data_IF_400473653511
#
_entry.id   IF_400473653511
#
_cell.length_a   1.000
_cell.length_b   1.000
_cell.length_c   1.000
_cell.angle_alpha   90.00
_cell.angle_beta   90.00
_cell.angle_gamma   90.00
#
_symmetry.space_group_name_H-M   'P 1'
#
loop_
_entity.id
_entity.type
_entity.pdbx_description
1 polymer ?
#
# COMPACT_ATOMS: atom_id res chain seq x y z
N UNK A 1 5.82 38.89 35.21
CA UNK A 1 4.09 38.96 35.37
C UNK A 1 3.89 38.85 34.10
N UNK A 2 4.01 38.07 33.38
CA UNK A 2 3.60 38.06 31.97
C UNK A 2 2.29 37.52 31.67
N UNK A 3 1.64 38.64 30.50
CA UNK A 3 0.30 38.42 29.88
C UNK A 3 0.38 36.85 29.29
N UNK A 4 -0.61 36.22 30.43
CA UNK A 4 -0.77 34.62 29.23
C UNK A 4 -2.13 35.11 28.58
N UNK A 5 -1.92 34.91 27.30
CA UNK A 5 -2.49 35.34 26.00
C UNK A 5 -3.81 33.92 25.98
N UNK A 6 -5.17 34.37 26.64
CA UNK A 6 -6.20 33.72 26.17
C UNK A 6 -5.85 32.77 25.26
N UNK A 7 -5.75 32.18 24.87
CA UNK A 7 -5.87 31.51 23.32
C UNK A 7 -7.12 30.26 23.56
N UNK A 8 -8.29 30.97 22.70
CA UNK A 8 -9.61 30.03 23.01
C UNK A 8 -9.22 29.02 22.30
N UNK A 9 -9.63 27.79 23.05
CA UNK A 9 -9.81 26.91 22.40
C UNK A 9 -10.77 26.43 21.31
N UNK A 10 -9.97 25.86 20.30
CA UNK A 10 -10.91 25.80 19.01
C UNK A 10 -12.51 25.34 19.32
N UNK A 11 -13.59 25.80 18.92
CA UNK A 11 -14.64 25.96 19.37
C UNK A 11 -14.85 24.89 18.03
N UNK A 12 -14.99 23.40 18.40
CA UNK A 12 -15.34 22.74 17.19
C UNK A 12 -16.62 22.92 16.79
N UNK A 13 -16.94 23.40 15.37
CA UNK A 13 -18.24 23.53 14.82
C UNK A 13 -18.79 21.91 14.69
N UNK A 14 -19.82 21.69 15.91
CA UNK A 14 -20.04 20.25 15.40
C UNK A 14 -21.00 20.06 14.38
N UNK A 15 -21.40 21.01 13.65
CA UNK A 15 -22.10 20.72 11.86
C UNK A 15 -20.62 20.84 10.87
N UNK A 16 -19.83 20.57 10.91
CA UNK A 16 -18.46 20.77 10.24
C UNK A 16 -18.10 18.81 10.07
N UNK A 17 -18.03 18.44 8.48
CA UNK A 17 -17.63 17.02 8.13
C UNK A 17 -16.21 17.45 8.67
N UNK A 18 -15.68 16.07 9.89
CA UNK A 18 -14.91 15.71 10.39
C UNK A 18 -13.63 15.02 9.36
N UNK A 19 -13.94 14.59 8.37
CA UNK A 19 -13.53 13.76 7.69
C UNK A 19 -12.64 15.08 5.90
N UNK A 20 -13.35 16.26 6.30
CA UNK A 20 -13.14 17.74 5.13
C UNK A 20 -11.56 18.08 5.24
N UNK A 21 -10.97 17.65 4.41
CA UNK A 21 -10.07 18.86 4.23
C UNK A 21 -10.17 19.68 3.43
N UNK A 22 -9.55 20.45 3.69
CA UNK A 22 -9.61 21.81 3.46
C UNK A 22 -8.77 22.46 2.43
N UNK A 23 -7.39 21.42 2.02
CA UNK A 23 -6.59 21.54 1.57
C UNK A 23 -5.68 19.93 0.93
N UNK A 24 -5.67 19.87 -0.14
CA UNK A 24 -5.07 18.32 -0.38
C UNK A 24 -3.07 18.43 -0.66
N UNK A 25 -2.42 16.85 0.26
CA UNK A 25 -1.42 17.55 0.33
C UNK A 25 -0.68 16.93 -1.27
N UNK A 26 0.02 17.80 -1.75
CA UNK A 26 0.76 17.54 -3.03
C UNK A 26 1.12 16.02 -3.03
N UNK A 27 1.16 15.18 -4.51
CA UNK A 27 1.60 14.05 -4.85
C UNK A 27 2.90 14.60 -5.30
N UNK A 28 3.84 13.40 -4.70
CA UNK A 28 5.36 14.04 -4.62
C UNK A 28 6.50 13.22 -5.02
N UNK A 29 7.26 12.72 -6.19
CA UNK A 29 7.95 12.00 -6.12
C UNK A 29 9.27 12.60 -6.64
N UNK A 30 10.57 11.75 -6.68
CA UNK A 30 12.01 11.84 -6.95
C UNK A 30 12.38 10.98 -7.33
N UNK A 31 13.15 11.34 -8.79
CA UNK A 31 13.93 10.44 -9.53
C UNK A 31 15.58 10.70 -9.27
N UNK A 32 16.01 9.74 -9.00
CA UNK A 32 17.82 10.09 -8.49
C UNK A 32 18.03 10.36 -10.54
N UNK A 33 18.55 11.20 -10.07
CA UNK A 33 19.08 11.52 -11.88
C UNK A 33 20.82 10.65 -11.94
N UNK A 34 20.98 10.01 -13.20
CA UNK A 34 21.90 9.50 -13.38
C UNK A 34 23.43 10.26 -14.06
N UNK A 35 23.29 10.84 -14.09
CA UNK A 35 24.47 11.74 -14.63
C UNK A 35 25.28 12.71 -13.46
N UNK A 36 26.25 12.89 -13.87
CA UNK A 36 27.76 13.13 -13.06
C UNK A 36 27.12 14.70 -12.74
N UNK A 37 27.24 15.85 -13.58
CA UNK A 37 26.54 16.84 -13.60
C UNK A 37 25.15 17.10 -13.38
N UNK A 38 24.44 18.70 -12.68
CA UNK A 38 23.42 18.98 -12.31
C UNK A 38 22.33 18.56 -13.70
N UNK A 39 20.92 18.65 -13.49
CA UNK A 39 20.50 18.14 -14.72
C UNK A 39 20.13 19.87 -15.43
N UNK A 40 20.34 19.90 -16.50
CA UNK A 40 19.79 21.41 -16.80
C UNK A 40 18.58 21.00 -17.09
N UNK A 41 17.84 22.93 -17.01
CA UNK A 41 16.21 22.62 -17.30
C UNK A 41 15.78 22.40 -19.30
N UNK A 42 16.72 22.66 -20.06
CA UNK A 42 16.90 21.89 -21.52
C UNK A 42 17.21 20.77 -21.56
N UNK A 43 17.61 19.73 -20.76
CA UNK A 43 17.82 18.29 -21.03
C UNK A 43 16.46 18.06 -20.18
N UNK A 44 16.08 18.44 -19.38
CA UNK A 44 14.55 18.21 -18.93
C UNK A 44 13.75 18.61 -19.37
N UNK A 45 13.20 19.59 -20.43
CA UNK A 45 12.66 19.55 -21.25
C UNK A 45 12.49 19.17 -22.28
N UNK A 46 13.58 18.74 -23.08
CA UNK A 46 13.86 17.72 -24.05
C UNK A 46 13.12 16.47 -23.54
N UNK A 47 13.99 16.17 -22.41
CA UNK A 47 13.43 14.50 -22.15
C UNK A 47 11.68 14.09 -22.08
N UNK A 48 11.07 15.44 -21.72
CA UNK A 48 9.79 15.48 -21.10
C UNK A 48 8.86 15.89 -22.91
N UNK A 49 9.20 16.53 -23.70
CA UNK A 49 8.89 16.65 -24.98
C UNK A 49 8.25 15.71 -25.81
N UNK A 50 8.93 14.59 -25.55
CA UNK A 50 7.97 12.76 -26.24
C UNK A 50 6.63 12.24 -25.32
N UNK A 51 6.46 13.24 -24.36
CA UNK A 51 5.77 12.61 -23.36
C UNK A 51 4.42 13.34 -24.18
N UNK A 52 2.85 12.32 -23.82
CA UNK A 52 1.57 13.00 -24.55
C UNK A 52 1.26 14.36 -23.58
N UNK A 53 0.51 14.92 -24.25
CA UNK A 53 -0.05 16.26 -23.68
C UNK A 53 1.29 17.56 -23.47
N UNK A 54 2.28 17.20 -23.58
CA UNK A 54 3.53 18.17 -23.24
C UNK A 54 3.24 19.06 -24.19
N UNK A 55 3.34 20.27 -23.83
CA UNK A 55 3.27 21.68 -24.58
C UNK A 55 4.54 22.80 -24.37
N UNK A 56 5.73 22.69 -25.31
CA UNK A 56 6.35 24.01 -24.76
C UNK A 56 6.26 25.32 -24.40
N UNK A 57 4.94 25.57 -24.81
CA UNK A 57 4.18 26.92 -24.61
C UNK A 57 3.94 27.25 -23.32
N UNK A 58 3.58 26.20 -22.81
CA UNK A 58 2.77 26.12 -21.53
C UNK A 58 3.51 26.01 -20.00
N UNK A 59 4.81 25.97 -20.71
CA UNK A 59 5.90 25.83 -20.04
C UNK A 59 6.07 27.45 -19.15
N UNK A 60 6.43 26.86 -17.64
CA UNK A 60 6.47 28.67 -16.90
C UNK A 60 7.55 28.38 -15.97
N UNK A 61 8.28 30.05 -15.91
CA UNK A 61 9.17 29.74 -15.12
C UNK A 61 8.70 29.66 -13.49
N UNK A 62 9.31 28.95 -12.72
CA UNK A 62 9.16 29.33 -11.32
C UNK A 62 10.45 30.11 -10.76
N UNK A 63 10.39 31.13 -9.33
CA UNK A 63 11.42 31.30 -8.76
C UNK A 63 12.25 29.91 -7.97
N UNK A 64 13.23 29.67 -7.99
CA UNK A 64 13.56 28.39 -7.37
C UNK A 64 13.64 28.98 -5.65
N UNK A 65 13.23 28.25 -5.08
CA UNK A 65 13.35 28.04 -3.87
C UNK A 65 14.85 27.47 -2.62
N UNK A 66 14.71 27.48 -1.84
CA UNK A 66 16.27 26.78 -1.47
C UNK A 66 17.65 26.38 -1.50
N UNK A 67 17.49 24.89 -1.68
CA UNK A 67 18.50 24.10 -2.62
C UNK A 67 18.52 23.98 -4.15
N UNK A 68 17.09 24.01 -4.78
CA UNK A 68 16.30 24.40 -6.15
C UNK A 68 17.92 25.12 -7.15
N UNK A 69 17.93 24.36 -8.25
CA UNK A 69 19.02 24.74 -9.14
C UNK A 69 17.95 25.52 -9.74
N UNK A 70 16.57 24.72 -9.98
CA UNK A 70 15.92 25.57 -11.48
C UNK A 70 14.36 24.84 -10.99
N UNK A 71 13.34 25.22 -11.24
CA UNK A 71 11.64 24.90 -11.00
C UNK A 71 11.10 25.55 -12.43
N UNK A 72 10.01 25.21 -12.51
CA UNK A 72 9.40 25.46 -13.91
C UNK A 72 7.80 24.47 -13.32
N UNK A 73 6.60 24.86 -14.25
CA UNK A 73 5.62 24.04 -14.00
C UNK A 73 5.36 24.06 -15.32
N UNK A 74 4.25 22.88 -15.89
CA UNK A 74 3.76 22.47 -16.94
C UNK A 74 2.04 22.26 -16.92
N UNK A 75 1.42 22.97 -17.19
CA UNK A 75 -0.08 22.70 -17.18
C UNK A 75 -0.89 21.68 -17.73
N UNK A 76 -0.48 21.04 -18.92
CA UNK A 76 -0.92 20.35 -19.92
C UNK A 76 -0.47 18.86 -20.00
N UNK A 77 0.44 18.38 -19.03
CA UNK A 77 0.69 17.12 -19.12
C UNK A 77 -0.28 16.06 -18.05
N UNK A 78 -0.86 16.80 -17.30
CA UNK A 78 -1.41 16.59 -15.88
C UNK A 78 -2.82 17.11 -15.65
N UNK A 79 -3.60 16.53 -15.18
CA UNK A 79 -5.26 17.75 -14.77
C UNK A 79 -5.35 18.56 -13.97
N UNK A 80 -4.19 18.80 -13.20
CA UNK A 80 -3.98 19.91 -12.03
C UNK A 80 -2.76 20.61 -12.58
N UNK A 81 -2.21 19.84 -13.39
CA UNK A 81 -0.42 20.69 -13.77
C UNK A 81 0.34 19.60 -13.24
N UNK A 82 1.43 20.49 -12.85
CA UNK A 82 2.86 19.42 -12.43
C UNK A 82 3.68 20.73 -12.70
N UNK A 83 4.55 20.43 -11.47
CA UNK A 83 5.76 21.41 -11.17
C UNK A 83 7.17 20.14 -11.13
N UNK A 84 7.71 20.78 -12.02
CA UNK A 84 9.31 19.77 -11.99
C UNK A 84 10.43 20.93 -11.17
N UNK A 85 11.15 20.19 -10.97
CA UNK A 85 12.41 21.07 -10.19
C UNK A 85 13.60 20.35 -10.21
N UNK A 86 14.67 20.68 -10.41
CA UNK A 86 16.16 19.56 -9.52
C UNK A 86 16.90 20.30 -8.36
N UNK A 87 17.68 19.73 -7.94
CA UNK A 87 18.36 20.15 -6.34
C UNK A 87 19.49 18.96 -6.64
N UNK A 88 20.38 19.22 -5.40
CA UNK A 88 21.09 18.19 -4.72
C UNK A 88 20.96 17.08 -3.90
N UNK A 89 20.83 16.15 -4.51
CA UNK A 89 20.13 14.77 -3.43
C UNK A 89 20.88 15.41 -2.22
N UNK A 90 20.03 15.07 -0.74
CA UNK A 90 20.28 14.98 0.63
C UNK A 90 21.22 13.86 0.95
N UNK A 91 22.29 14.19 1.83
CA UNK A 91 23.13 13.04 2.36
C UNK A 91 22.27 11.99 3.65
N UNK A 92 21.99 10.72 2.96
CA UNK A 92 21.45 10.00 3.75
C UNK A 92 22.37 8.73 3.95
N UNK A 93 21.84 7.62 5.27
CA UNK A 93 22.90 6.69 5.41
C UNK A 93 22.52 5.52 4.41
N UNK A 94 23.21 4.81 4.35
CA UNK A 94 23.39 3.37 3.37
C UNK A 94 22.18 2.44 3.89
N UNK A 95 21.81 2.50 5.24
CA UNK A 95 20.27 2.35 5.88
C UNK A 95 19.21 3.02 5.10
N UNK A 96 19.15 3.72 4.45
CA UNK A 96 18.02 4.64 4.57
C UNK A 96 17.84 4.26 2.95
N UNK A 97 18.70 3.79 2.42
CA UNK A 97 18.44 3.41 0.32
C UNK A 97 18.18 2.04 0.41
N UNK A 98 17.14 1.25 -0.35
CA UNK A 98 17.52 -0.13 -0.65
C UNK A 98 18.52 -0.38 -1.34
N UNK A 99 19.35 0.04 -2.36
CA UNK A 99 20.35 0.08 -3.21
C UNK A 99 21.95 0.81 -2.49
N UNK A 100 23.06 0.93 -1.89
CA UNK A 100 24.30 1.73 -1.75
C UNK A 100 24.35 2.51 -2.70
N UNK A 101 24.58 1.83 -3.85
CA UNK A 101 24.89 2.44 -5.37
C UNK A 101 24.15 3.75 -5.13
N UNK A 102 22.87 3.80 -5.01
CA UNK A 102 22.07 5.21 -5.56
C UNK A 102 22.91 6.20 -4.54
N UNK A 103 23.50 6.42 -3.52
CA UNK A 103 24.66 7.05 -2.59
C UNK A 103 25.21 7.84 -4.00
N UNK A 104 25.40 7.30 -4.77
CA UNK A 104 26.54 7.81 -6.01
C UNK A 104 25.67 8.95 -6.64
N UNK A 105 24.52 9.21 -6.70
CA UNK A 105 23.58 9.90 -7.31
C UNK A 105 23.47 11.28 -6.36
N UNK A 106 24.33 12.47 -6.98
CA UNK A 106 24.47 13.90 -6.35
C UNK A 106 23.24 14.43 -6.62
N UNK A 107 22.81 14.29 -7.47
CA UNK A 107 20.93 15.19 -7.59
C UNK A 107 20.26 14.39 -7.96
N UNK A 108 18.66 15.15 -8.18
CA UNK A 108 17.31 14.70 -7.93
C UNK A 108 16.81 15.80 -8.50
N UNK A 109 15.66 14.64 -9.36
CA UNK A 109 14.80 14.94 -10.33
C UNK A 109 13.41 15.74 -9.37
N UNK A 110 12.66 16.50 -8.79
CA UNK A 110 11.54 16.42 -8.24
C UNK A 110 10.63 16.72 -9.39
N UNK A 111 9.60 15.78 -9.08
CA UNK A 111 8.05 16.10 -9.84
C UNK A 111 6.49 16.04 -9.45
N UNK A 112 6.26 16.92 -8.78
CA UNK A 112 4.95 17.31 -7.82
C UNK A 112 3.90 17.66 -8.58
N UNK A 113 2.66 17.25 -8.40
CA UNK A 113 0.94 17.18 -8.80
C UNK A 113 0.18 17.41 -7.52
N UNK A 114 -1.12 17.99 -8.00
CA UNK A 114 -2.40 17.74 -7.14
C UNK A 114 -3.27 16.46 -7.53
N UNK A 115 -3.06 15.28 -7.00
CA UNK A 115 -4.26 13.99 -7.40
C UNK A 115 -5.42 15.01 -7.04
N UNK A 116 -6.35 14.37 -9.00
CA UNK A 116 -7.94 14.91 -8.41
C UNK A 116 -8.78 14.09 -7.67
N UNK A 117 -9.74 14.03 -6.94
CA UNK A 117 -10.03 13.21 -5.82
C UNK A 117 -11.03 12.27 -6.56
N UNK A 118 -11.33 12.16 -7.94
CA UNK A 118 -12.05 11.33 -8.59
C UNK A 118 -11.24 10.21 -10.26
N UNK A 119 -9.65 10.86 -9.87
CA UNK A 119 -8.50 10.09 -10.88
C UNK A 119 -7.11 9.98 -10.14
N UNK A 120 -7.22 9.70 -8.89
CA UNK A 120 -6.18 9.87 -7.85
C UNK A 120 -5.42 9.19 -8.47
N UNK A 121 -5.42 7.62 -8.55
CA UNK A 121 -4.73 6.64 -8.88
C UNK A 121 -4.03 6.89 -10.87
N UNK A 122 -4.91 7.03 -11.61
CA UNK A 122 -4.28 7.53 -12.99
C UNK A 122 -3.57 8.41 -12.79
N UNK A 123 -3.79 9.62 -12.10
CA UNK A 123 -2.83 10.96 -12.00
C UNK A 123 -1.34 10.58 -11.41
N UNK A 124 -1.68 9.97 -10.15
CA UNK A 124 -0.39 9.38 -9.79
C UNK A 124 0.89 8.15 -10.76
N UNK A 125 -0.33 7.20 -11.57
CA UNK A 125 0.42 6.60 -12.50
C UNK A 125 0.98 7.51 -13.68
N UNK A 126 0.20 8.47 -14.20
CA UNK A 126 0.33 8.87 -15.05
C UNK A 126 1.84 9.94 -14.09
N UNK A 127 1.80 10.36 -12.84
CA UNK A 127 3.11 11.07 -12.95
C UNK A 127 4.42 10.12 -12.50
N UNK A 128 4.24 9.17 -12.37
CA UNK A 128 5.39 8.30 -12.04
C UNK A 128 6.03 7.28 -13.77
N UNK A 129 4.80 7.64 -14.17
CA UNK A 129 5.21 7.06 -16.01
C UNK A 129 6.24 8.12 -16.59
N UNK A 130 5.25 9.64 -16.22
CA UNK A 130 6.15 10.39 -16.74
C UNK A 130 7.69 10.46 -16.98
N UNK A 131 7.93 10.47 -15.36
CA UNK A 131 9.16 11.39 -14.82
C UNK A 131 10.19 10.11 -15.31
N UNK A 132 9.82 8.55 -15.45
CA UNK A 132 10.39 6.94 -15.91
C UNK A 132 10.37 7.09 -17.17
N UNK A 133 9.65 7.29 -17.83
CA UNK A 133 9.52 7.11 -19.50
C UNK A 133 10.36 8.39 -19.87
N UNK A 134 10.53 9.71 -19.63
CA UNK A 134 11.21 10.43 -19.77
C UNK A 134 12.52 10.11 -19.63
N UNK A 135 13.23 9.63 -18.59
CA UNK A 135 14.55 9.24 -18.18
C UNK A 135 14.71 8.00 -17.80
N UNK A 136 15.09 7.03 -18.97
CA UNK A 136 15.19 5.87 -18.82
C UNK A 136 16.06 5.38 -17.94
N UNK A 137 17.31 6.14 -17.69
CA UNK A 137 18.84 5.95 -16.77
C UNK A 137 17.96 6.21 -15.17
N UNK A 138 17.20 6.76 -15.17
CA UNK A 138 16.45 6.73 -13.68
C UNK A 138 16.84 5.48 -12.91
N UNK A 139 17.86 5.00 -11.88
CA UNK A 139 17.55 4.33 -11.23
C UNK A 139 16.55 3.52 -10.23
N UNK A 140 16.30 4.53 -9.70
CA UNK A 140 14.57 4.46 -8.93
C UNK A 140 13.93 5.81 -8.89
N UNK A 141 12.99 5.63 -8.51
CA UNK A 141 12.24 6.93 -7.84
C UNK A 141 11.43 6.71 -6.85
N UNK A 142 11.74 8.06 -5.36
CA UNK A 142 11.19 7.96 -3.99
C UNK A 142 9.63 8.50 -4.59
N UNK A 143 8.79 7.89 -3.78
CA UNK A 143 7.35 8.89 -3.03
C UNK A 143 7.80 9.35 -1.86
N UNK A 144 7.84 10.63 -2.26
CA UNK A 144 8.24 11.42 -0.72
C UNK A 144 6.68 11.37 0.06
N UNK A 145 5.92 11.56 -0.42
CA UNK A 145 4.94 10.97 0.85
C UNK A 145 4.55 9.73 1.56
N UNK A 146 5.37 8.69 0.80
CA UNK A 146 4.67 7.63 1.65
C UNK A 146 6.45 6.87 1.74
N UNK A 147 7.27 7.57 1.78
CA UNK A 147 8.99 6.73 1.85
C UNK A 147 8.50 5.70 0.74
N UNK A 148 7.71 5.54 -0.22
CA UNK A 148 8.30 4.39 -0.49
C UNK A 148 9.77 4.61 -2.27
N UNK A 149 10.22 3.45 -2.35
CA UNK A 149 11.11 3.16 -3.51
C UNK A 149 10.21 2.42 -4.23
N UNK A 150 10.79 2.87 -5.56
CA UNK A 150 10.07 2.61 -6.67
C UNK A 150 11.64 2.11 -7.52
N UNK A 151 12.32 0.91 -7.49
CA UNK A 151 13.39 0.49 -8.30
C UNK A 151 12.94 0.69 -10.14
N UNK A 152 14.34 0.60 -10.50
CA UNK A 152 13.91 0.64 -12.34
C UNK A 152 13.54 -0.68 -13.02
N UNK A 153 13.35 -1.62 -12.50
CA UNK A 153 13.05 -2.79 -12.65
C UNK A 153 11.67 -3.16 -12.58
N UNK A 154 10.96 -2.32 -11.57
CA UNK A 154 9.31 -2.52 -10.99
C UNK A 154 8.97 -0.81 -11.95
N UNK A 155 9.72 -0.20 -12.09
CA UNK A 155 9.04 1.28 -12.98
C UNK A 155 8.83 0.43 -14.37
N UNK A 156 9.74 -0.19 -14.80
CA UNK A 156 9.90 -1.23 -16.13
C UNK A 156 8.63 -1.96 -15.93
N UNK A 157 8.25 -2.88 -15.08
CA UNK A 157 7.13 -3.58 -15.38
C UNK A 157 5.99 -3.26 -15.03
N UNK A 158 5.84 -2.14 -13.94
CA UNK A 158 4.54 -2.29 -13.32
C UNK A 158 3.58 -0.83 -13.97
N UNK A 159 5.08 0.49 -14.70
CA UNK A 159 4.17 1.49 -14.78
C UNK A 159 4.89 1.12 -16.38
N UNK A 160 5.66 1.23 -16.71
CA UNK A 160 6.73 0.85 -18.42
C UNK A 160 6.13 -0.32 -19.52
N UNK A 161 5.56 -1.06 -18.72
CA UNK A 161 5.16 -2.01 -19.49
C UNK A 161 3.98 -1.69 -20.59
N UNK A 162 3.64 -2.81 -21.56
CA UNK A 162 2.54 -2.20 -22.83
C UNK A 162 1.24 -2.21 -21.77
N UNK A 163 1.09 -2.80 -20.59
CA UNK A 163 -0.26 -2.78 -20.11
C UNK A 163 0.23 -2.69 -18.63
N UNK A 164 0.77 -1.28 -17.93
CA UNK A 164 0.42 -1.06 -17.03
C UNK A 164 -0.36 -1.48 -15.95
N UNK A 165 0.05 -2.44 -14.94
CA UNK A 165 -0.99 -2.45 -13.56
C UNK A 165 -0.16 -2.43 -12.52
N UNK A 166 0.03 -1.10 -11.80
CA UNK A 166 0.66 -1.01 -10.42
C UNK A 166 -0.28 -1.17 -9.74
N UNK A 167 -0.01 -2.03 -8.47
CA UNK A 167 -1.23 -1.90 -7.39
C UNK A 167 -1.61 -0.74 -6.87
N UNK A 168 -2.69 -0.70 -6.54
CA UNK A 168 -3.42 0.34 -5.77
C UNK A 168 -2.74 0.60 -4.90
N UNK A 169 -2.26 -0.22 -3.61
CA UNK A 169 -1.69 0.22 -2.29
C UNK A 169 -0.17 0.94 -2.96
N UNK A 170 -0.05 1.52 -3.94
CA UNK A 170 1.08 2.69 -4.48
C UNK A 170 0.60 4.04 -4.11
N UNK A 171 -0.82 4.30 -3.47
CA UNK A 171 -1.41 5.78 -3.34
C UNK A 171 -1.18 5.72 -1.88
N UNK A 172 -0.74 4.68 -0.79
CA UNK A 172 -0.61 4.97 0.13
C UNK A 172 0.18 3.58 1.25
N UNK A 173 0.96 4.02 2.46
CA UNK A 173 1.09 2.76 3.20
C UNK A 173 0.82 2.74 4.57
N UNK A 174 0.94 1.43 4.98
CA UNK A 174 0.46 1.09 6.42
C UNK A 174 1.51 1.44 6.83
N UNK A 175 1.80 1.85 7.93
CA UNK A 175 3.37 2.00 9.06
C UNK A 175 2.64 1.16 10.30
N UNK A 176 3.56 0.41 10.83
CA UNK A 176 3.45 -0.31 11.88
C UNK A 176 4.65 0.20 13.42
N UNK A 177 3.80 0.47 14.36
CA UNK A 177 4.32 1.26 15.86
C UNK A 177 4.58 -0.09 16.84
N UNK A 178 5.52 -0.33 17.38
CA UNK A 178 5.37 -1.22 18.30
C UNK A 178 6.27 -0.85 19.29
N UNK A 179 6.12 -0.86 21.10
CA UNK A 179 7.30 -0.41 21.97
C UNK A 179 8.15 -1.60 22.08
N UNK A 180 7.94 -3.14 21.33
CA UNK A 180 8.64 -4.40 21.66
C UNK A 180 9.50 -4.70 20.41
N UNK A 181 10.66 -5.17 19.97
CA UNK A 181 11.08 -5.38 19.15
C UNK A 181 10.26 -6.92 18.56
N UNK A 182 9.78 -7.85 19.44
CA UNK A 182 8.89 -9.05 18.44
C UNK A 182 7.56 -8.23 18.64
N UNK A 183 7.18 -8.06 17.37
CA UNK A 183 5.80 -7.42 17.25
C UNK A 183 4.82 -8.81 17.40
N UNK A 184 5.38 -9.90 17.43
CA UNK A 184 4.36 -11.32 17.95
C UNK A 184 4.06 -11.08 19.02
N UNK A 185 4.84 -10.65 19.91
CA UNK A 185 4.62 -10.31 21.30
C UNK A 185 3.89 -9.57 21.58
N UNK A 186 3.90 -7.94 21.10
CA UNK A 186 3.57 -6.93 21.15
C UNK A 186 1.82 -7.07 22.08
N UNK A 187 1.63 -6.16 23.01
CA UNK A 187 0.42 -6.18 23.69
C UNK A 187 -0.55 -5.23 22.76
N UNK A 188 0.34 -4.17 22.59
CA UNK A 188 -0.60 -3.07 21.65
C UNK A 188 0.38 -2.48 20.36
N UNK A 189 -0.04 -2.71 19.35
CA UNK A 189 0.43 -2.04 18.43
C UNK A 189 -0.77 -0.61 17.77
N UNK A 190 0.07 0.27 17.02
CA UNK A 190 -0.43 1.30 16.17
C UNK A 190 -0.03 1.26 15.03
N UNK A 191 -1.32 0.80 13.98
CA UNK A 191 -1.26 1.24 12.71
C UNK A 191 -1.70 2.26 12.22
N UNK A 192 -0.97 2.43 11.02
CA UNK A 192 -1.94 3.69 10.29
C UNK A 192 -1.23 4.09 9.01
N UNK A 193 -1.77 4.68 8.04
CA UNK A 193 -1.81 5.09 7.00
C UNK A 193 -1.12 6.65 6.55
N UNK A 194 -0.41 6.61 5.44
CA UNK A 194 0.27 8.23 5.10
C UNK A 194 0.27 7.90 3.36
N UNK A 195 -0.65 8.94 3.21
CA UNK A 195 -0.85 9.05 1.36
C UNK A 195 -1.81 9.36 1.15
N UNK A 196 -3.08 9.04 1.62
CA UNK A 196 -3.97 9.13 1.76
C UNK A 196 -4.79 10.41 1.92
N UNK A 197 -3.96 11.36 2.56
CA UNK A 197 -4.51 12.63 2.45
C UNK A 197 -4.08 13.19 0.87
N UNK A 198 -3.28 12.90 0.26
CA UNK A 198 -2.83 13.74 -1.08
C UNK A 198 -4.13 12.68 -2.22
N UNK A 199 -4.95 11.89 -1.50
CA UNK A 199 -5.92 11.55 -2.27
C UNK A 199 -7.02 11.99 -1.71
N UNK A 200 -8.06 13.01 -1.09
CA UNK A 200 -8.86 13.72 -0.65
C UNK A 200 -9.30 13.13 0.41
N UNK A 201 -8.57 11.94 1.11
CA UNK A 201 -8.98 11.01 2.21
C UNK A 201 -8.55 11.09 3.25
N UNK A 202 -8.83 10.95 4.45
CA UNK A 202 -8.54 11.32 6.20
C UNK A 202 -7.29 9.60 6.01
N UNK A 203 -6.01 10.02 6.75
CA UNK A 203 -5.45 8.96 7.10
C UNK A 203 -6.59 7.94 8.22
N UNK A 204 -6.21 6.82 7.81
CA UNK A 204 -7.10 5.39 8.94
C UNK A 204 -5.95 5.24 9.71
N UNK A 205 -6.58 4.78 11.05
CA UNK A 205 -5.75 4.34 12.37
C UNK A 205 -6.18 3.22 12.76
N UNK A 206 -5.36 2.11 13.50
CA UNK A 206 -6.60 1.13 14.20
C UNK A 206 -5.29 1.18 15.49
N UNK A 207 -5.23 1.36 16.68
CA UNK A 207 -4.74 1.76 17.96
C UNK A 207 -5.25 0.46 19.43
N UNK A 208 -4.04 0.12 19.49
CA UNK A 208 -4.28 -1.03 20.87
C UNK A 208 -4.66 -2.13 19.87
N UNK A 209 -4.24 -2.46 19.26
CA UNK A 209 -4.60 -4.17 18.85
C UNK A 209 -2.86 -4.82 19.44
N UNK A 210 -3.53 -6.52 19.45
CA UNK A 210 -2.41 -7.42 19.90
C UNK A 210 -1.68 -7.59 19.36
N UNK A 211 -0.43 -7.64 19.01
CA UNK A 211 0.50 -8.53 18.29
C UNK A 211 -0.31 -10.01 17.24
N UNK A 212 -0.62 -10.93 17.86
CA UNK A 212 -1.32 -11.83 17.09
C UNK A 212 -1.83 -11.56 16.15
N UNK A 213 -2.76 -9.94 16.32
CA UNK A 213 -4.01 -9.90 15.29
C UNK A 213 -2.97 -8.67 14.12
N UNK A 214 -1.83 -8.27 13.59
CA UNK A 214 -1.53 -7.41 12.92
C UNK A 214 -1.96 -8.23 11.47
N UNK A 215 -1.99 -9.09 11.22
CA UNK A 215 -2.31 -9.61 9.71
C UNK A 215 -3.75 -9.10 9.58
N UNK A 216 -4.74 -9.72 10.44
CA UNK A 216 -5.80 -9.12 10.24
C UNK A 216 -6.19 -7.74 10.38
N UNK A 217 -5.39 -7.20 11.24
CA UNK A 217 -5.25 -5.28 11.37
C UNK A 217 -4.72 -5.15 10.11
N UNK A 218 -3.84 -5.69 9.39
CA UNK A 218 -3.54 -4.70 7.62
C UNK A 218 -4.22 -5.14 6.79
N UNK A 219 -5.11 -6.32 6.98
CA UNK A 219 -6.22 -6.12 5.89
C UNK A 219 -7.32 -5.54 6.00
N UNK A 220 -7.62 -5.49 7.08
CA UNK A 220 -9.15 -4.90 7.65
C UNK A 220 -8.38 -3.20 7.11
N UNK A 221 -7.00 -2.06 7.54
CA UNK A 221 -7.38 -1.13 7.03
C UNK A 221 -6.85 -0.91 6.09
N UNK A 222 -6.27 -1.71 5.07
CA UNK A 222 -5.51 -1.60 3.64
C UNK A 222 -7.26 -1.85 2.71
N UNK A 223 -8.06 -2.79 3.29
CA UNK A 223 -9.24 -2.89 2.36
C UNK A 223 -10.09 -1.63 2.59
N UNK A 224 -10.12 -0.81 3.95
CA UNK A 224 -10.97 0.28 4.17
C UNK A 224 -10.20 1.40 3.42
N UNK A 225 -8.75 1.38 3.18
CA UNK A 225 -8.35 2.08 2.67
C UNK A 225 -8.43 2.34 1.04
N UNK A 226 -8.37 1.23 0.77
CA UNK A 226 -9.03 0.93 -0.70
C UNK A 226 -10.87 1.83 -0.90
N UNK A 227 -11.50 1.21 -0.20
CA UNK A 227 -12.89 1.25 -0.34
C UNK A 227 -12.90 3.09 -0.09
N UNK A 228 -12.26 3.31 0.66
CA UNK A 228 -12.69 4.89 0.79
C UNK A 228 -12.08 5.65 -0.22
N UNK A 229 -11.34 5.53 -1.20
CA UNK A 229 -10.96 6.12 -2.22
C UNK A 229 -12.17 6.63 -3.52
N UNK A 230 -13.23 5.23 -3.35
CA UNK A 230 -14.26 5.54 -3.85
C UNK A 230 -15.48 6.04 -3.22
N UNK A 231 -15.50 5.66 -1.78
CA UNK A 231 -16.86 5.97 -0.79
C UNK A 231 -16.42 7.14 -0.21
N UNK A 232 -17.26 7.91 0.58
CA UNK A 232 -16.52 8.85 1.54
C UNK A 232 -17.08 7.94 2.70
N UNK A 233 -15.67 8.35 4.00
CA UNK A 233 -16.15 7.70 5.36
C UNK A 233 -17.81 8.16 6.03
N UNK A 234 -18.35 6.82 6.61
CA UNK A 234 -19.62 7.67 7.55
C UNK A 234 -19.63 8.73 8.38
N UNK A 235 -20.36 9.65 9.07
CA UNK A 235 -20.64 10.10 10.02
C UNK A 235 -19.96 9.38 11.20
N UNK A 236 -19.14 10.30 12.20
CA UNK A 236 -18.33 9.54 13.50
C UNK A 236 -19.29 8.85 14.16
N UNK A 237 -19.20 7.48 14.70
CA UNK A 237 -19.71 6.87 15.56
C UNK A 237 -20.77 6.18 14.51
N UNK A 238 -20.85 6.38 13.13
CA UNK A 238 -22.10 5.37 12.72
C UNK A 238 -21.24 4.26 12.51
N UNK A 239 -22.36 2.67 12.31
CA UNK A 239 -21.75 1.93 12.06
C UNK A 239 -21.41 1.67 10.78
N UNK A 240 -20.53 0.82 10.20
CA UNK A 240 -20.60 0.57 8.54
C UNK A 240 -20.44 -1.19 8.42
N UNK A 241 -21.08 -1.40 7.68
CA UNK A 241 -20.75 -2.82 7.23
C UNK A 241 -19.53 -2.92 6.29
N UNK A 242 -18.73 -3.17 6.83
CA UNK A 242 -16.92 -3.19 5.54
C UNK A 242 -17.05 -4.23 4.72
N UNK A 243 -17.49 -5.50 5.24
CA UNK A 243 -17.59 -6.80 4.61
C UNK A 243 -18.44 -7.65 5.59
N UNK A 244 -17.84 -9.39 4.66
CA UNK A 244 -19.11 -10.23 5.67
C UNK A 244 -18.66 -10.55 7.12
N UNK A 245 -19.96 -10.28 8.28
CA UNK A 245 -19.56 -10.54 9.43
C UNK A 245 -18.90 -9.20 9.93
N UNK A 246 -18.06 -8.68 9.07
CA UNK A 246 -17.31 -7.07 9.31
C UNK A 246 -18.17 -5.92 9.58
N UNK A 247 -18.52 -5.70 10.64
CA UNK A 247 -18.82 -4.25 11.04
C UNK A 247 -17.74 -3.50 11.77
N UNK A 248 -17.93 -1.81 11.75
CA UNK A 248 -16.70 -1.15 12.23
C UNK A 248 -17.30 0.14 12.48
N UNK A 249 -16.73 1.07 13.16
CA UNK A 249 -17.25 2.72 13.07
C UNK A 249 -15.81 3.21 12.86
N UNK A 250 -15.56 4.68 13.03
CA UNK A 250 -15.22 5.87 12.70
C UNK A 250 -14.87 6.56 13.51
N UNK A 251 -14.23 7.01 14.30
CA UNK A 251 -13.91 8.31 15.28
C UNK A 251 -12.66 8.87 14.60
N UNK A 252 -13.28 10.50 14.63
CA UNK A 252 -11.77 11.56 14.75
C UNK A 252 -10.49 11.05 15.64
N UNK A 253 -9.26 11.15 15.49
CA UNK A 253 -8.18 10.56 16.33
C UNK A 253 -8.47 11.21 17.68
N UNK A 254 -8.78 12.82 17.63
CA UNK A 254 -8.68 13.13 18.93
C UNK A 254 -9.59 13.11 19.79
N UNK A 255 -11.06 12.45 19.49
CA UNK A 255 -11.80 11.81 20.62
C UNK A 255 -11.11 10.46 21.03
N UNK A 256 -10.50 9.81 20.04
CA UNK A 256 -9.34 8.84 20.41
C UNK A 256 -8.61 8.80 21.84
N UNK A 257 -7.53 9.67 21.22
CA UNK A 257 -6.43 10.22 22.11
C UNK A 257 -6.58 11.10 23.30
N UNK A 258 -7.48 11.39 23.49
CA UNK A 258 -8.54 11.87 24.89
C UNK A 258 -9.01 11.37 25.71
N UNK A 259 -9.06 9.99 25.34
CA UNK A 259 -9.27 8.53 26.09
C UNK A 259 -7.92 7.67 26.33
N UNK A 260 -6.82 7.98 26.37
CA UNK A 260 -5.64 7.25 26.11
C UNK A 260 -5.09 7.54 27.26
N UNK A 261 -4.59 6.32 28.13
CA UNK A 261 -3.65 6.22 28.87
C UNK A 261 -2.26 6.71 28.66
N UNK A 262 -1.13 7.43 29.52
CA UNK A 262 0.54 7.45 29.07
C UNK A 262 1.06 6.36 28.34
N UNK A 263 0.81 5.48 28.91
CA UNK A 263 1.81 4.28 28.60
C UNK A 263 0.87 3.74 27.31
N UNK A 264 -0.23 4.60 26.57
CA UNK A 264 -0.99 3.91 25.28
C UNK A 264 -0.27 4.22 23.96
N UNK A 265 -0.14 3.95 23.48
CA UNK A 265 0.35 4.09 21.73
C UNK A 265 -1.13 5.10 20.66
N UNK A 266 -0.14 5.86 20.31
CA UNK A 266 -1.22 7.02 19.11
C UNK A 266 -1.73 7.96 20.06
N UNK A 267 -1.13 8.36 21.47
CA UNK A 267 -1.76 9.97 22.25
C UNK A 267 -1.29 10.97 21.41
N UNK A 268 -1.63 12.17 22.79
CA UNK A 268 -1.17 13.28 21.66
C UNK A 268 0.51 13.57 22.03
N UNK A 269 0.96 12.92 22.47
CA UNK A 269 2.35 13.08 22.86
C UNK A 269 3.38 11.95 22.09
N UNK A 270 2.77 11.37 21.65
CA UNK A 270 3.52 10.18 20.29
C UNK A 270 2.96 10.86 19.20
N UNK A 271 2.07 11.23 18.80
CA UNK A 271 1.66 12.32 17.67
C UNK A 271 2.92 13.27 17.61
N UNK A 272 2.84 14.64 18.65
CA UNK A 272 3.81 15.55 18.44
C UNK A 272 5.23 15.61 18.65
N UNK A 273 5.38 14.55 18.94
CA UNK A 273 7.25 14.06 18.93
C UNK A 273 7.95 13.67 17.48
N UNK A 274 6.76 13.40 16.98
CA UNK A 274 6.67 13.18 14.94
C UNK A 274 7.72 14.54 14.89
N UNK A 275 9.23 14.22 14.43
CA UNK A 275 9.83 16.04 14.39
C UNK A 275 9.32 16.09 12.64
N UNK A 276 9.94 17.67 12.89
CA UNK A 276 9.17 18.32 11.45
C UNK A 276 7.72 19.21 11.34
N UNK A 277 6.64 19.05 12.34
CA UNK A 277 5.66 18.94 12.03
C UNK A 277 4.61 18.15 11.97
N UNK A 278 3.78 17.33 12.58
CA UNK A 278 3.70 15.91 12.87
C UNK A 278 2.56 15.55 11.47
N UNK A 279 2.65 14.72 10.84
CA UNK A 279 1.80 14.58 9.74
C UNK A 279 0.74 13.67 10.25
N UNK A 280 0.94 13.20 11.73
CA UNK A 280 0.01 12.52 12.33
C UNK A 280 -0.97 13.44 13.18
N UNK A 281 -1.01 15.06 13.19
CA UNK A 281 -1.74 15.45 13.43
C UNK A 281 -3.14 15.94 12.59
N UNK A 282 -2.99 16.19 11.48
CA UNK A 282 -4.18 15.86 10.47
C UNK A 282 -5.42 15.29 10.42
N UNK A 283 -6.21 15.06 9.26
CA UNK A 283 -7.20 14.70 9.65
C UNK A 283 -7.52 12.71 9.27
N UNK A 284 -7.75 12.68 10.67
CA UNK A 284 -7.47 11.44 10.48
C UNK A 284 -8.62 10.34 11.66
N UNK A 285 -8.93 9.33 10.82
CA UNK A 285 -10.23 8.64 11.43
C UNK A 285 -9.58 7.17 11.58
N UNK A 286 -10.11 7.11 12.99
CA UNK A 286 -9.68 5.83 13.94
C UNK A 286 -10.34 4.67 13.86
N UNK A 287 -10.19 3.49 13.10
CA UNK A 287 -11.28 2.45 12.77
C UNK A 287 -11.72 1.52 14.55
N UNK A 288 -13.17 1.59 14.92
CA UNK A 288 -13.25 1.33 16.40
C UNK A 288 -14.16 0.04 16.26
N UNK A 289 -14.28 -0.13 17.40
CA UNK A 289 -15.56 -1.19 17.40
C UNK A 289 -17.36 -0.57 17.16
N UNK A 290 -17.59 -1.06 16.68
CA UNK A 290 -19.24 -0.67 16.96
C UNK A 290 -20.04 0.04 17.84
N UNK A 291 -19.40 -0.67 19.40
CA UNK A 291 -20.15 -0.31 20.16
C UNK A 291 -18.63 0.25 21.61
N UNK A 292 -19.23 1.40 22.03
CA UNK A 292 -18.20 1.92 22.48
C UNK A 292 -18.55 1.23 23.94
N UNK A 293 -17.15 1.31 25.13
CA UNK A 293 -17.25 0.65 26.37
C UNK A 293 -17.42 2.09 27.01
N UNK A 294 -17.23 1.96 28.86
CA UNK A 294 -17.98 2.58 29.78
C UNK A 294 -19.06 3.29 29.70
N UNK A 295 -19.75 3.40 31.19
CA UNK A 295 -20.89 4.02 31.13
C UNK A 295 -21.14 5.26 31.79
N UNK A 296 -20.10 5.84 32.20
CA UNK A 296 -20.30 7.29 32.65
C UNK A 296 -19.43 7.96 31.25
N UNK A 297 -18.13 7.56 30.63
CA UNK A 297 -17.34 8.11 29.75
C UNK A 297 -17.15 7.41 28.68
N UNK A 298 -17.58 7.51 27.28
CA UNK A 298 -17.29 6.75 26.30
C UNK A 298 -16.08 6.15 25.97
N UNK A 299 -15.68 5.07 25.67
CA UNK A 299 -14.37 4.49 25.51
C UNK A 299 -14.15 3.68 24.55
N UNK A 300 -13.87 4.51 23.11
CA UNK A 300 -13.70 3.67 22.06
C UNK A 300 -12.49 2.61 21.87
N UNK A 301 -13.09 1.27 21.53
CA UNK A 301 -11.27 0.62 21.09
C UNK A 301 -10.95 0.14 20.11
N UNK A 302 -10.57 -0.40 19.50
CA UNK A 302 -10.12 -1.51 18.41
C UNK A 302 -11.25 -2.71 18.04
N UNK A 303 -11.47 -2.89 16.88
CA UNK A 303 -12.65 -3.65 16.25
C UNK A 303 -12.48 -5.19 16.59
N UNK A 304 -12.65 -5.49 17.82
CA UNK A 304 -12.00 -6.64 18.84
C UNK A 304 -13.07 -7.71 17.51
N UNK A 305 -14.27 -7.98 17.67
CA UNK A 305 -14.80 -8.60 16.60
C UNK A 305 -14.68 -9.34 15.40
N UNK A 306 -14.40 -8.14 14.92
CA UNK A 306 -13.73 -7.69 13.09
C UNK A 306 -12.62 -8.40 13.08
N UNK A 307 -11.58 -8.11 13.72
CA UNK A 307 -10.21 -9.12 13.82
C UNK A 307 -10.14 -10.25 14.17
N UNK A 308 -10.73 -10.86 15.10
CA UNK A 308 -11.07 -11.92 15.56
C UNK A 308 -11.40 -13.01 14.84
N UNK A 309 -13.09 -12.38 13.45
CA UNK A 309 -13.59 -13.15 12.39
C UNK A 309 -12.59 -13.00 11.42
N UNK A 310 -12.03 -12.17 11.32
CA UNK A 310 -10.70 -11.93 10.09
C UNK A 310 -9.54 -13.13 10.20
N UNK A 311 -9.35 -12.94 11.57
CA UNK A 311 -8.15 -14.20 11.65
C UNK A 311 -8.70 -15.86 12.40
N UNK A 312 -9.99 -16.28 12.16
CA UNK A 312 -10.44 -17.10 11.93
C UNK A 312 -11.24 -17.50 10.71
N UNK A 313 -11.03 -16.62 9.65
CA UNK A 313 -11.70 -16.93 8.05
C UNK A 313 -13.05 -16.76 8.17
N UNK A 314 -14.04 -16.49 9.44
CA UNK A 314 -15.11 -16.45 9.24
C UNK A 314 -16.01 -15.17 8.89
N UNK A 315 -14.96 -14.21 8.77
CA UNK A 315 -14.82 -12.54 7.99
C UNK A 315 -14.36 -11.97 6.74
N UNK A 316 -14.21 -11.50 6.17
CA UNK A 316 -13.80 -11.25 4.95
C UNK A 316 -14.36 -9.34 4.47
N UNK A 317 -13.07 -9.05 3.97
CA UNK A 317 -13.28 -7.32 4.02
C UNK A 317 -13.70 -7.15 2.65
N UNK A 318 -14.91 -6.41 2.22
CA UNK A 318 -14.77 -6.35 0.75
C UNK A 318 -14.07 -5.50 -0.09
N UNK A 319 -13.28 -6.09 -1.41
CA UNK A 319 -12.60 -5.08 -2.17
C UNK A 319 -13.75 -4.60 -2.97
N UNK A 320 -12.56 -3.26 -3.57
CA UNK A 320 -13.33 -2.46 -4.95
C UNK A 320 -13.29 -3.47 -6.41
N UNK A 321 -14.06 -2.93 -6.78
CA UNK A 321 -14.31 -3.69 -7.96
C UNK A 321 -12.22 -3.34 -8.98
N UNK A 322 -11.82 -1.84 -8.89
CA UNK A 322 -10.96 -1.35 -9.44
C UNK A 322 -9.68 -2.53 -8.70
N UNK A 323 -9.73 -2.19 -7.34
CA UNK A 323 -8.50 -3.22 -6.89
C UNK A 323 -8.59 -4.94 -7.19
N UNK A 324 -9.55 -5.45 -6.95
CA UNK A 324 -10.07 -6.92 -7.72
C UNK A 324 -9.61 -7.01 -9.56
N UNK A 325 -9.55 -5.79 -9.98
CA UNK A 325 -9.32 -5.81 -11.34
C UNK A 325 -7.82 -5.63 -11.40
N UNK A 326 -7.20 -4.77 -10.84
CA UNK A 326 -5.65 -4.65 -11.00
C UNK A 326 -4.85 -6.08 -10.06
N UNK A 327 -5.22 -6.25 -9.10
CA UNK A 327 -4.43 -7.58 -8.66
C UNK A 327 -5.03 -8.97 -9.35
N UNK A 328 -5.91 -8.90 -10.75
CA UNK A 328 -6.44 -9.90 -11.46
C UNK A 328 -5.34 -9.90 -12.90
N UNK A 329 -5.24 -8.61 -12.85
CA UNK A 329 -4.39 -8.49 -14.07
C UNK A 329 -3.11 -8.39 -14.11
N UNK A 330 -2.28 -8.15 -12.56
CA UNK A 330 -1.17 -8.00 -12.18
C UNK A 330 -0.99 -9.61 -12.08
N UNK A 331 -1.39 -10.32 -11.33
CA UNK A 331 -1.24 -12.26 -11.36
C UNK A 331 -1.69 -12.92 -12.16
N UNK A 332 -2.59 -12.07 -13.38
CA UNK A 332 -2.24 -13.46 -14.85
C UNK A 332 -0.98 -13.03 -15.70
N UNK A 333 -0.60 -11.33 -15.36
CA UNK A 333 0.33 -10.99 -16.38
C UNK A 333 1.97 -11.72 -16.01
N UNK A 334 2.21 -12.28 -14.40
CA UNK A 334 3.02 -12.43 -13.76
C UNK A 334 2.86 -14.27 -13.49
N UNK A 335 1.88 -14.95 -14.49
CA UNK A 335 1.12 -16.14 -14.00
C UNK A 335 2.70 -17.21 -14.71
N UNK A 336 3.15 -17.01 -15.50
CA UNK A 336 4.53 -17.60 -16.27
C UNK A 336 5.47 -17.88 -15.35
N UNK A 337 5.72 -17.08 -14.50
CA UNK A 337 6.81 -17.16 -13.43
C UNK A 337 6.26 -17.84 -12.26
N UNK A 338 5.09 -17.24 -11.79
CA UNK A 338 4.77 -18.43 -10.76
C UNK A 338 4.55 -20.13 -10.92
N UNK A 339 4.11 -20.02 -12.17
CA UNK A 339 3.96 -21.43 -13.37
C UNK A 339 5.64 -22.05 -13.39
N UNK A 340 6.76 -21.31 -13.54
CA UNK A 340 8.29 -21.70 -13.53
C UNK A 340 8.93 -21.78 -12.32
N UNK A 341 8.84 -20.96 -11.30
CA UNK A 341 8.74 -21.32 -9.99
C UNK A 341 8.43 -22.79 -9.77
N UNK A 342 6.73 -23.00 -9.65
CA UNK A 342 6.30 -24.11 -9.49
C UNK A 342 7.00 -25.25 -9.86
N UNK A 343 7.19 -25.65 -11.43
CA UNK A 343 7.91 -26.48 -12.14
C UNK A 343 9.23 -26.36 -11.85
N UNK A 344 9.88 -25.70 -11.35
CA UNK A 344 11.15 -25.80 -11.26
C UNK A 344 11.50 -26.19 -9.67
N UNK A 345 10.19 -26.17 -8.63
CA UNK A 345 10.61 -26.37 -7.31
C UNK A 345 9.81 -27.66 -6.60
N UNK A 346 9.08 -28.24 -8.01
CA UNK A 346 8.36 -29.62 -7.86
C UNK A 346 8.61 -30.85 -7.07
N UNK A 347 9.99 -30.85 -7.83
CA UNK A 347 10.74 -32.56 -7.49
C UNK A 347 11.54 -32.39 -6.41
N UNK A 348 11.66 -30.78 -5.91
CA UNK A 348 12.57 -30.75 -4.53
C UNK A 348 11.72 -30.47 -3.54
N UNK A 349 10.40 -30.36 -3.51
CA UNK A 349 9.28 -30.15 -2.85
C UNK A 349 8.97 -32.01 -2.51
N UNK A 350 9.03 -32.38 -3.55
CA UNK A 350 8.50 -33.99 -3.06
C UNK A 350 9.37 -34.42 -3.05
N UNK A 351 10.86 -34.42 -2.59
CA UNK A 351 12.16 -35.30 -2.53
C UNK A 351 12.08 -35.14 -0.97
N UNK A 352 11.58 -33.31 -0.38
CA UNK A 352 11.83 -33.22 1.34
C UNK A 352 10.58 -33.47 1.62
N UNK A 353 9.18 -33.75 1.69
CA UNK A 353 8.38 -34.49 1.75
C UNK A 353 7.90 -36.19 2.13
N UNK A 354 9.19 -36.62 1.10
CA UNK A 354 9.11 -38.04 1.43
C UNK A 354 10.16 -38.35 2.69
N UNK A 355 11.15 -37.05 3.08
CA UNK A 355 12.20 -37.09 3.90
C UNK A 355 11.62 -36.53 5.47
N UNK A 356 10.52 -36.31 5.89
CA UNK A 356 9.58 -35.71 6.75
C UNK A 356 10.82 -34.84 7.77
N UNK A 357 11.70 -34.45 6.85
CA UNK A 357 12.36 -32.90 7.82
C UNK A 357 11.44 -31.63 8.14
N UNK A 358 11.59 -31.01 8.84
CA UNK A 358 11.22 -30.22 9.34
C UNK A 358 11.91 -28.88 8.76
N UNK A 359 10.46 -28.24 7.95
CA UNK A 359 11.73 -27.30 7.18
C UNK A 359 12.40 -26.89 5.87
N UNK A 360 12.09 -26.39 5.32
CA UNK A 360 11.31 -24.53 4.83
C UNK A 360 10.11 -25.22 4.32
N UNK A 361 8.64 -24.88 5.35
CA UNK A 361 7.45 -24.32 3.77
C UNK A 361 7.42 -23.65 2.50
N UNK A 362 8.37 -24.43 1.34
CA UNK A 362 7.72 -24.12 0.32
C UNK A 362 5.98 -24.27 -0.02
N UNK A 363 5.27 -22.82 -0.06
CA UNK A 363 4.32 -23.40 -0.21
C UNK A 363 3.58 -22.33 -1.47
N UNK A 364 3.05 -23.08 -2.71
CA UNK A 364 2.58 -22.15 -3.58
C UNK A 364 0.93 -21.95 -3.65
N UNK A 365 0.26 -20.87 -3.28
CA UNK A 365 -1.03 -20.42 -3.07
C UNK A 365 -1.42 -19.58 -4.39
N UNK A 366 -2.63 -19.82 -4.93
CA UNK A 366 -3.71 -19.11 -6.09
C UNK A 366 -4.70 -19.00 -5.61
N UNK A 367 -4.81 -17.32 -5.48
CA UNK A 367 -6.28 -16.84 -4.79
C UNK A 367 -7.37 -16.62 -6.54
N UNK A 368 -8.45 -17.56 -6.19
CA UNK A 368 -9.26 -17.19 -7.75
C UNK A 368 -10.73 -16.89 -7.31
N UNK A 369 -11.16 -16.33 -7.94
CA UNK A 369 -12.61 -15.68 -7.84
C UNK A 369 -13.63 -16.89 -8.47
N UNK A 370 -14.36 -16.91 -7.67
CA UNK A 370 -15.58 -18.02 -7.62
C UNK A 370 -17.21 -16.68 -7.67
N UNK A 371 -18.11 -16.88 -8.53
CA UNK A 371 -19.43 -16.61 -8.43
C UNK A 371 -20.38 -16.92 -7.42
N UNK A 372 -20.77 -15.88 -5.93
CA UNK A 372 -21.63 -16.41 -5.18
C UNK A 372 -22.84 -17.17 -5.72
N UNK A 373 -23.62 -17.81 -4.37
CA UNK A 373 -24.87 -18.48 -4.94
C UNK A 373 -25.71 -17.13 -5.75
N UNK A 374 -25.90 -15.87 -5.22
CA UNK A 374 -26.73 -15.08 -5.93
C UNK A 374 -26.35 -14.38 -7.16
N UNK A 375 -24.88 -14.71 -7.37
CA UNK A 375 -23.81 -14.29 -8.46
C UNK A 375 -23.83 -12.38 -8.78
N UNK A 376 -24.38 -12.20 -7.14
CA UNK A 376 -24.36 -10.60 -7.41
C UNK A 376 -22.83 -9.96 -7.08
N UNK A 377 -21.82 -11.08 -6.17
CA UNK A 377 -20.18 -10.97 -5.83
C UNK A 377 -19.70 -11.76 -6.56
N UNK A 378 -18.37 -11.95 -5.87
CA UNK A 378 -17.89 -12.38 -6.31
C UNK A 378 -16.58 -12.83 -4.90
N UNK A 379 -16.48 -13.99 -4.39
CA UNK A 379 -15.55 -14.67 -3.40
C UNK A 379 -14.33 -14.94 -3.90
N UNK A 380 -13.45 -14.84 -3.10
CA UNK A 380 -12.02 -14.66 -3.70
C UNK A 380 -10.96 -15.79 -2.50
N UNK A 381 -11.00 -17.19 -3.32
CA UNK A 381 -10.61 -18.30 -2.53
C UNK A 381 -9.33 -18.54 -2.64
N UNK A 382 -8.58 -19.04 -1.89
CA UNK A 382 -7.01 -19.78 -1.75
C UNK A 382 -6.77 -20.86 -1.56
N UNK A 383 -6.14 -21.37 -2.86
CA UNK A 383 -5.95 -23.25 -3.03
C UNK A 383 -4.50 -23.02 -2.97
N UNK A 384 -4.09 -23.97 -2.53
CA UNK A 384 -2.61 -24.34 -2.09
C UNK A 384 -2.61 -25.33 -3.50
N UNK A 385 -1.32 -24.95 -3.91
CA UNK A 385 -1.39 -25.38 -5.78
C UNK A 385 -0.43 -27.61 -5.31
N UNK A 386 -0.84 -27.80 -6.14
CA UNK A 386 -0.43 -29.42 -6.51
C UNK A 386 -0.14 -29.58 -7.57
N UNK A 387 -0.77 -28.87 -8.52
CA UNK A 387 0.27 -29.06 -10.27
C UNK A 387 -0.66 -28.13 -10.95
N UNK A 388 0.43 -27.65 -11.45
CA UNK A 388 0.95 -26.80 -12.94
C UNK A 388 0.49 -26.92 -14.40
N UNK A 389 -0.27 -26.90 -15.05
CA UNK A 389 -0.11 -27.22 -16.52
C UNK A 389 -0.14 -26.05 -17.34
N UNK A 390 0.26 -25.09 -18.02
CA UNK A 390 0.58 -24.19 -19.33
C UNK A 390 -0.37 -23.06 -18.26
N UNK A 391 -2.27 -22.40 -18.85
CA UNK A 391 -2.55 -21.46 -18.09
C UNK A 391 -3.95 -22.25 -17.13
N UNK A 392 -3.03 -23.00 -16.25
CA UNK A 392 -4.16 -24.35 -15.54
C UNK A 392 -3.77 -24.55 -14.19
N UNK A 393 -3.71 -24.62 -13.48
CA UNK A 393 -3.64 -25.08 -12.04
C UNK A 393 -4.53 -25.73 -11.40
N UNK A 394 -4.31 -26.71 -10.69
CA UNK A 394 -4.89 -27.45 -9.14
C UNK A 394 -4.25 -27.56 -7.96
N UNK A 395 -5.55 -27.40 -7.34
CA UNK A 395 -5.01 -27.77 -6.03
C UNK A 395 -6.11 -27.46 -4.77
N UNK A 396 -5.76 -27.50 -3.81
CA UNK A 396 -6.97 -28.17 -2.61
C UNK A 396 -7.17 -26.77 -1.85
N UNK A 397 -8.85 -26.41 -1.66
CA UNK A 397 -8.89 -24.88 -0.89
C UNK A 397 -8.53 -25.19 0.52
N UNK A 398 -8.10 -24.02 0.77
CA UNK A 398 -7.52 -24.10 2.42
C UNK A 398 -8.61 -23.76 3.31
N UNK A 399 -9.86 -23.24 3.31
CA UNK A 399 -10.76 -22.67 3.83
C UNK A 399 -11.87 -22.72 3.51
N UNK A 400 -13.05 -22.98 4.18
CA UNK A 400 -14.48 -22.87 4.09
C UNK A 400 -14.77 -21.71 3.53
N UNK A 401 -15.62 -22.14 1.97
CA UNK A 401 -16.21 -20.59 1.41
C UNK A 401 -17.28 -19.88 2.93
N UNK A 402 -17.26 -18.36 2.38
CA UNK A 402 -18.37 -17.87 3.49
C UNK A 402 -19.77 -17.62 2.62
N UNK A 403 -19.49 -17.83 1.16
CA UNK A 403 -20.61 -17.52 0.32
C UNK A 403 -21.10 -18.53 -0.96
N UNK A 404 -19.73 -18.95 -0.90
CA UNK A 404 -20.01 -20.09 -2.43
C UNK A 404 -19.99 -21.49 -1.79
N UNK A 405 -21.17 -21.99 -1.52
CA UNK A 405 -21.49 -23.27 -1.23
C UNK A 405 -21.41 -24.31 -2.36
N UNK A 406 -21.04 -23.86 -3.22
CA UNK A 406 -20.71 -25.23 -4.74
C UNK A 406 -19.19 -25.53 -4.36
N UNK A 407 -18.81 -25.07 -3.46
CA UNK A 407 -17.11 -25.55 -3.33
C UNK A 407 -16.78 -25.83 -1.70
N UNK A 408 -16.40 -26.86 -1.43
CA UNK A 408 -15.83 -27.38 0.58
C UNK A 408 -14.73 -27.13 0.53
N UNK A 409 -14.15 -26.88 1.81
CA UNK A 409 -12.67 -26.88 2.54
C UNK A 409 -12.41 -28.59 2.00
N UNK A 410 -11.11 -28.36 1.54
CA UNK A 410 -10.07 -29.69 1.51
C UNK A 410 -10.46 -29.90 -0.07
N UNK A 411 -11.81 -29.32 -1.04
CA UNK A 411 -11.86 -30.08 -2.03
C UNK A 411 -10.92 -29.42 -2.91
N UNK A 412 -10.50 -30.17 -4.26
CA UNK A 412 -9.77 -29.98 -4.92
C UNK A 412 -10.55 -29.46 -6.19
N UNK A 413 -10.00 -28.48 -7.06
CA UNK A 413 -10.44 -27.74 -7.92
C UNK A 413 -9.19 -27.44 -8.85
N UNK A 414 -9.73 -27.79 -10.26
CA UNK A 414 -8.90 -26.65 -11.50
C UNK A 414 -9.50 -25.40 -11.61
N UNK A 415 -8.34 -24.49 -11.46
CA UNK A 415 -8.41 -23.37 -11.49
C UNK A 415 -7.90 -23.01 -13.31
N UNK A 416 -8.64 -21.89 -14.33
CA UNK A 416 -8.24 -21.57 -14.87
C UNK A 416 -7.42 -20.37 -14.73
N UNK A 417 -6.35 -19.78 -15.59
CA UNK A 417 -6.14 -18.55 -15.23
C UNK A 417 -6.84 -17.26 -15.42
N UNK A 418 -7.69 -17.23 -16.42
CA UNK A 418 -9.12 -15.75 -15.81
C UNK A 418 -9.45 -15.93 -14.49
N UNK A 419 -9.64 -16.75 -13.97
CA UNK A 419 -10.17 -16.67 -12.56
C UNK A 419 -9.24 -16.41 -11.59
N UNK A 420 -8.07 -16.71 -11.42
CA UNK A 420 -6.68 -16.06 -10.88
C UNK A 420 -6.90 -14.65 -10.55
N UNK A 421 -6.76 -14.30 -9.10
CA UNK A 421 -6.75 -12.78 -8.97
C UNK A 421 -5.98 -12.28 -8.08
N UNK A 422 -5.25 -13.60 -7.46
CA UNK A 422 -3.86 -13.16 -6.84
C UNK A 422 -2.79 -14.23 -6.57
N UNK A 423 -1.86 -14.32 -6.45
CA UNK A 423 -0.95 -15.57 -6.42
C UNK A 423 -0.12 -15.61 -4.91
N UNK A 424 0.47 -16.36 -4.52
CA UNK A 424 1.63 -16.13 -2.93
C UNK A 424 2.77 -17.38 -3.03
N UNK A 425 3.60 -17.60 -3.01
CA UNK A 425 4.56 -18.08 -2.90
C UNK A 425 5.79 -17.75 -1.55
N UNK A 426 5.65 -18.54 -0.34
CA UNK A 426 6.40 -18.96 0.70
C UNK A 426 7.57 -19.76 0.05
N UNK A 427 9.10 -18.93 -0.03
CA UNK A 427 10.26 -19.87 -0.05
C UNK A 427 10.88 -19.62 1.92
N UNK A 428 11.74 -20.19 2.26
CA UNK A 428 12.34 -20.14 3.34
C UNK A 428 11.44 -19.21 4.17
N UNK A 429 10.53 -19.19 4.48
CA UNK A 429 9.28 -18.10 5.08
C UNK A 429 9.41 -16.91 4.82
N UNK A 430 9.71 -16.51 3.37
CA UNK A 430 9.45 -15.22 2.94
C UNK A 430 8.43 -15.11 2.04
N UNK A 431 7.50 -14.42 2.02
CA UNK A 431 6.38 -14.17 1.08
C UNK A 431 6.87 -13.59 -0.23
N UNK A 432 6.31 -14.25 -1.36
CA UNK A 432 6.40 -13.29 -2.83
C UNK A 432 5.24 -13.49 -3.13
N UNK A 433 4.48 -12.37 -4.01
CA UNK A 433 3.55 -11.72 -4.42
C UNK A 433 3.94 -11.38 -6.12
N UNK A 434 2.40 -11.30 -6.82
CA UNK A 434 2.87 -10.76 -8.49
C UNK A 434 3.37 -9.70 -8.21
N UNK A 435 3.75 -8.56 -7.42
CA UNK A 435 4.54 -7.57 -7.45
C UNK A 435 6.05 -7.84 -7.05
N UNK A 436 6.56 -9.42 -6.72
CA UNK A 436 7.62 -9.23 -6.36
C UNK A 436 8.31 -10.12 -7.16
N UNK A 437 7.55 -10.96 -8.46
CA UNK A 437 7.02 -12.18 -9.10
C UNK A 437 9.15 -11.90 -9.61
N UNK A 438 9.61 -11.20 -10.03
CA UNK A 438 11.21 -11.10 -10.35
C UNK A 438 12.14 -11.86 -9.39
N UNK A 439 12.07 -10.78 -7.83
CA UNK A 439 12.45 -11.33 -6.47
C UNK A 439 12.47 -12.81 -6.22
N UNK A 440 11.39 -13.30 -6.54
CA UNK A 440 10.85 -14.65 -6.29
C UNK A 440 11.73 -15.31 -7.11
N UNK A 441 12.09 -15.12 -8.47
CA UNK A 441 12.50 -16.17 -9.31
C UNK A 441 14.08 -16.25 -8.94
N UNK A 442 15.05 -15.14 -8.62
CA UNK A 442 16.08 -15.16 -7.94
C UNK A 442 16.08 -15.71 -6.81
N UNK A 443 15.36 -15.51 -6.12
CA UNK A 443 14.78 -16.30 -4.73
C UNK A 443 15.19 -18.24 -5.18
N UNK A 444 14.37 -18.25 -6.01
CA UNK A 444 14.53 -20.04 -6.69
C UNK A 444 15.55 -20.05 -7.06
N UNK A 445 16.00 -19.46 -7.67
CA UNK A 445 17.23 -19.81 -8.74
C UNK A 445 18.28 -20.31 -7.22
N UNK A 446 17.85 -18.94 -6.05
CA UNK A 446 19.67 -19.68 -5.36
C UNK A 446 18.61 -20.50 -4.21
N UNK A 447 17.68 -21.16 -3.81
CA UNK A 447 17.67 -22.46 -3.32
C UNK A 447 18.15 -23.63 -4.18
N UNK A 448 17.69 -23.65 -5.65
CA UNK A 448 18.22 -24.98 -6.56
C UNK A 448 19.86 -24.49 -6.59
N UNK A 449 20.70 -23.42 -6.56
CA UNK A 449 21.96 -23.28 -6.38
C UNK A 449 22.71 -23.58 -5.38
N UNK A 450 22.19 -23.77 -4.27
CA UNK A 450 22.34 -24.34 -2.50
C UNK A 450 22.15 -25.62 -2.24
N UNK A 451 22.75 -27.23 -3.08
CA UNK A 451 22.30 -28.09 -2.39
C UNK A 451 22.26 -28.49 -1.24
N UNK A 452 21.67 -29.39 -0.58
CA UNK A 452 21.01 -29.35 1.00
C UNK A 452 22.64 -29.88 1.69
N UNK A 453 23.12 -29.02 2.33
CA UNK A 453 24.60 -29.39 3.60
C UNK A 453 23.76 -30.49 4.12
#
# INVERSE_FOLDING_TARGET
MSDQGDHPLPIHDPDADPWKMTEAEPATIVGLWPGDEPPTRTEVLAGLAGSAGFDESSVEELQPQDSMLWAFTQNDVLPNGLIIWAEPAQNVGPEDVPDPEFLQNKWILGASTILPPDASYETMVGLVRLLAGSFPDVPAIIDTNTGMWILRADLDELFLADQPCPPEDLLWRVHVVSTVESIEEADQLWLYTTGLHRCWRPELELIGIPGPLLQPGLELIGGIASRILLDPLPEPGKVEKIGHEIDVCFQPWQVIADSLEGNQLGTEEDRANFNGGSPLEGVRAVICDPVPTGVYRKSWTWPKLALERIDRGEGAVYMTEHATQLLSRLAQQTWYRFATAFINMRDWIASRNQRNEDQPEVIFLVKAAFDTDTAEHREHLWFQIDAVEGDHASGVLLHSPLSVKSVQENSRARLDLPQVTDWRVWLGGVPYSPSSAKAMMHAVDRIREQPDE
#
